data_IF_121215220260
#
_entry.id   IF_121215220260
#
_cell.length_a   1.000
_cell.length_b   1.000
_cell.length_c   1.000
_cell.angle_alpha   90.00
_cell.angle_beta   90.00
_cell.angle_gamma   90.00
#
_symmetry.space_group_name_H-M   'P 1'
#
loop_
_entity.id
_entity.type
_entity.pdbx_description
1 polymer ?
#
# COMPACT_ATOMS: atom_id res chain seq x y z
N UNK A 1 11.31 9.28 26.99
CA UNK A 1 10.40 8.89 26.13
C UNK A 1 10.89 9.53 25.20
N UNK A 2 11.88 8.75 23.66
CA UNK A 2 12.43 9.30 22.71
C UNK A 2 10.88 10.51 22.06
N UNK A 3 11.10 11.73 21.28
CA UNK A 3 10.36 12.55 21.08
C UNK A 3 10.65 11.86 19.61
N UNK A 4 8.99 11.98 19.18
CA UNK A 4 8.72 11.21 17.40
C UNK A 4 9.02 12.36 16.61
N UNK A 5 9.73 12.81 16.83
CA UNK A 5 10.21 14.01 15.72
C UNK A 5 11.70 13.45 14.83
N UNK A 6 12.53 13.13 15.74
CA UNK A 6 14.18 12.34 15.46
C UNK A 6 13.93 10.51 15.49
N UNK A 7 12.98 10.17 15.00
CA UNK A 7 12.80 8.94 14.68
C UNK A 7 12.62 8.74 13.55
N UNK A 8 13.13 7.80 12.62
CA UNK A 8 12.87 7.78 11.11
C UNK A 8 11.33 7.23 11.13
N UNK A 9 10.73 7.70 10.20
CA UNK A 9 8.89 7.79 9.61
C UNK A 9 9.08 7.03 8.43
N UNK A 10 8.41 5.99 8.26
CA UNK A 10 7.83 5.50 6.72
C UNK A 10 6.77 5.23 6.55
N UNK A 11 6.57 4.37 5.17
CA UNK A 11 5.31 3.73 5.20
C UNK A 11 5.52 2.22 5.14
N UNK A 12 4.40 1.48 5.03
CA UNK A 12 4.73 0.24 5.01
C UNK A 12 4.66 -0.48 3.73
N UNK A 13 6.09 -1.09 2.89
CA UNK A 13 6.83 -0.96 1.58
C UNK A 13 7.01 -2.57 1.43
N UNK A 14 6.77 -3.50 0.90
CA UNK A 14 7.04 -4.97 0.25
C UNK A 14 8.15 -4.93 -0.60
N UNK A 15 9.56 -5.66 -0.08
CA UNK A 15 10.04 -5.11 -1.46
C UNK A 15 9.97 -6.38 -2.45
N UNK A 16 10.39 -5.94 -3.49
CA UNK A 16 9.53 -6.86 -4.63
C UNK A 16 8.75 -6.77 -4.79
N UNK A 17 7.47 -6.41 -4.40
CA UNK A 17 6.51 -6.65 -4.38
C UNK A 17 5.96 -8.13 -4.18
N UNK A 18 6.68 -8.36 -3.16
CA UNK A 18 6.69 -10.38 -2.78
C UNK A 18 5.29 -10.55 -2.21
N UNK A 19 4.59 -11.48 -2.57
CA UNK A 19 3.25 -12.07 -2.46
C UNK A 19 2.59 -11.54 -3.61
N UNK A 20 2.38 -10.86 -4.58
CA UNK A 20 1.99 -10.80 -5.57
C UNK A 20 1.75 -11.80 -6.62
N UNK A 21 2.77 -12.18 -6.73
CA UNK A 21 3.05 -13.34 -7.88
C UNK A 21 3.65 -14.52 -7.05
N UNK A 22 4.51 -14.45 -6.66
CA UNK A 22 4.98 -15.64 -5.60
C UNK A 22 6.01 -14.96 -4.40
N UNK A 23 5.83 -15.77 -3.11
CA UNK A 23 6.30 -16.15 -2.03
C UNK A 23 8.44 -15.85 -2.30
N UNK A 24 8.72 -15.15 -1.61
CA UNK A 24 10.27 -15.02 -1.57
C UNK A 24 10.99 -14.65 -0.42
N UNK A 25 11.77 -16.02 0.25
CA UNK A 25 12.18 -15.32 1.91
C UNK A 25 13.51 -14.47 1.48
N UNK A 26 13.34 -12.88 2.37
CA UNK A 26 13.97 -12.23 2.59
C UNK A 26 15.39 -12.46 2.74
N UNK A 27 15.87 -13.28 4.12
CA UNK A 27 16.72 -13.42 4.81
C UNK A 27 17.57 -14.66 3.96
N UNK A 28 18.97 -14.19 3.42
CA UNK A 28 19.59 -14.57 2.84
C UNK A 28 20.83 -15.25 3.10
N UNK A 29 20.81 -14.64 4.23
CA UNK A 29 22.26 -15.47 5.11
C UNK A 29 22.29 -14.92 6.21
N UNK A 30 22.79 -15.95 7.72
CA UNK A 30 22.54 -15.88 8.65
C UNK A 30 24.11 -16.13 9.38
N UNK A 31 24.75 -15.84 10.02
CA UNK A 31 26.13 -15.82 10.56
C UNK A 31 26.12 -15.83 12.37
N UNK A 32 26.01 -17.25 12.93
CA UNK A 32 26.66 -17.45 13.76
C UNK A 32 27.83 -17.19 14.76
N UNK A 33 27.61 -16.25 15.51
CA UNK A 33 29.30 -15.76 15.95
C UNK A 33 29.60 -16.33 17.49
N UNK A 34 29.94 -17.35 17.63
CA UNK A 34 30.32 -17.50 19.54
C UNK A 34 31.68 -18.19 19.73
N UNK A 35 31.58 -18.05 20.55
CA UNK A 35 33.02 -18.91 21.63
C UNK A 35 32.97 -20.21 21.88
N UNK A 36 33.86 -20.87 21.56
CA UNK A 36 34.25 -22.65 22.17
C UNK A 36 33.85 -22.50 23.51
N UNK A 37 34.76 -21.94 24.51
CA UNK A 37 34.53 -22.18 25.94
C UNK A 37 34.07 -21.00 26.75
N UNK A 38 33.62 -19.78 26.23
CA UNK A 38 33.05 -18.62 27.08
C UNK A 38 31.81 -19.35 27.41
N UNK A 39 31.33 -19.14 28.83
CA UNK A 39 29.77 -19.44 29.25
C UNK A 39 28.80 -18.70 29.16
N UNK A 40 28.92 -17.52 28.06
CA UNK A 40 28.32 -16.59 27.28
C UNK A 40 27.38 -16.81 26.26
N UNK A 41 28.23 -17.74 25.53
CA UNK A 41 28.23 -18.44 24.33
C UNK A 41 27.22 -19.82 24.65
N UNK A 42 27.06 -20.39 25.91
CA UNK A 42 26.82 -21.65 25.97
C UNK A 42 25.32 -21.78 25.08
N UNK A 43 24.17 -21.46 25.28
CA UNK A 43 23.30 -21.71 24.78
C UNK A 43 23.09 -21.52 22.90
N UNK A 44 23.97 -21.01 22.36
CA UNK A 44 24.13 -20.97 21.28
C UNK A 44 25.14 -22.51 20.74
N UNK A 45 25.88 -22.57 21.60
CA UNK A 45 26.54 -24.32 21.62
C UNK A 45 25.15 -24.96 21.00
N UNK A 46 24.10 -25.44 22.19
CA UNK A 46 23.59 -25.67 22.60
C UNK A 46 22.76 -26.01 21.46
N UNK A 47 22.24 -24.82 20.61
CA UNK A 47 21.16 -24.57 19.62
C UNK A 47 22.29 -25.21 18.41
N UNK A 48 23.68 -25.27 18.35
CA UNK A 48 24.22 -25.74 17.23
C UNK A 48 24.37 -27.19 17.27
N UNK A 49 24.34 -27.75 18.37
CA UNK A 49 24.21 -29.26 18.61
C UNK A 49 22.89 -29.59 17.97
N UNK A 50 21.85 -29.31 18.49
CA UNK A 50 20.58 -30.06 18.66
C UNK A 50 19.48 -29.44 17.79
N UNK A 51 19.85 -27.94 17.11
CA UNK A 51 18.61 -27.54 16.20
C UNK A 51 19.05 -26.97 15.21
N UNK A 52 20.44 -26.67 15.05
CA UNK A 52 20.92 -26.03 13.70
C UNK A 52 20.39 -26.88 12.50
N UNK A 53 20.49 -28.22 12.30
CA UNK A 53 20.52 -28.85 11.14
C UNK A 53 18.94 -28.90 11.18
N UNK A 54 18.08 -28.84 11.62
CA UNK A 54 16.86 -28.86 11.60
C UNK A 54 16.15 -27.70 11.26
N UNK A 55 16.61 -26.25 11.43
CA UNK A 55 16.51 -25.41 10.98
C UNK A 55 16.76 -25.27 9.45
N UNK A 56 18.36 -25.15 9.46
CA UNK A 56 18.63 -25.33 7.86
C UNK A 56 17.57 -25.94 7.07
N UNK A 57 17.20 -27.60 7.30
CA UNK A 57 16.14 -28.61 6.26
C UNK A 57 15.46 -27.10 6.06
N UNK A 58 14.37 -26.86 7.44
CA UNK A 58 12.94 -26.17 7.00
C UNK A 58 13.05 -25.27 6.35
N UNK A 59 14.51 -24.44 6.22
CA UNK A 59 14.39 -22.64 5.47
C UNK A 59 15.74 -23.45 4.52
N UNK A 60 15.47 -23.92 3.61
CA UNK A 60 16.54 -24.39 2.12
C UNK A 60 17.58 -23.00 1.70
N UNK A 61 16.21 -22.00 1.82
CA UNK A 61 16.70 -21.11 0.58
C UNK A 61 17.81 -19.93 1.50
N UNK A 62 17.80 -20.31 3.11
CA UNK A 62 19.32 -19.38 3.94
C UNK A 62 20.42 -20.28 4.15
N UNK A 63 21.47 -19.08 3.59
CA UNK A 63 22.45 -19.74 4.14
C UNK A 63 23.32 -19.69 5.34
N UNK A 64 23.02 -20.59 6.02
CA UNK A 64 23.94 -20.50 7.63
C UNK A 64 25.34 -21.06 8.00
N UNK A 65 25.98 -20.15 8.20
CA UNK A 65 27.48 -20.23 8.63
C UNK A 65 28.05 -19.77 9.85
N UNK A 66 28.61 -20.83 10.27
CA UNK A 66 29.26 -20.60 11.64
C UNK A 66 30.27 -20.09 11.89
N UNK A 67 30.97 -19.40 12.59
CA UNK A 67 32.43 -18.45 12.70
C UNK A 67 32.50 -18.85 14.31
N UNK A 68 33.41 -19.77 14.91
CA UNK A 68 34.24 -19.31 16.25
C UNK A 68 35.01 -18.47 16.55
N UNK A 69 34.62 -17.53 17.33
CA UNK A 69 35.30 -16.30 17.89
C UNK A 69 35.91 -16.84 19.04
N UNK A 70 37.63 -16.85 19.26
CA UNK A 70 37.86 -16.88 20.86
C UNK A 70 37.63 -15.60 21.59
N UNK A 71 37.30 -15.69 23.18
CA UNK A 71 37.21 -15.08 23.97
C UNK A 71 36.57 -13.35 23.17
N UNK A 72 35.44 -13.62 22.43
CA UNK A 72 34.33 -13.07 22.00
C UNK A 72 33.18 -12.84 22.75
N UNK A 73 32.10 -11.89 22.81
CA UNK A 73 30.70 -12.15 22.94
C UNK A 73 29.94 -12.63 21.43
N UNK A 74 29.08 -13.31 21.70
CA UNK A 74 28.51 -14.23 20.78
C UNK A 74 27.07 -13.38 20.30
N UNK A 75 27.58 -12.74 18.76
CA UNK A 75 26.42 -12.51 17.67
C UNK A 75 25.82 -13.13 17.06
N UNK A 76 24.77 -12.59 16.70
CA UNK A 76 24.15 -12.98 15.31
C UNK A 76 23.92 -12.20 14.50
N UNK A 77 24.44 -12.32 13.10
CA UNK A 77 24.37 -11.87 12.05
C UNK A 77 22.63 -12.27 10.78
N UNK A 78 22.26 -11.21 10.54
CA UNK A 78 21.14 -11.63 9.66
C UNK A 78 21.30 -10.66 8.36
N UNK A 79 21.73 -10.92 7.17
CA UNK A 79 21.81 -10.35 5.84
C UNK A 79 20.14 -10.55 5.20
N UNK A 80 19.85 -9.59 4.58
CA UNK A 80 18.63 -9.38 4.10
C UNK A 80 19.01 -9.49 2.58
N UNK A 81 18.14 -9.91 0.88
CA UNK A 81 18.11 -9.48 -0.26
C UNK A 81 18.50 -8.07 -0.78
N UNK A 82 17.52 -7.29 -0.09
CA UNK A 82 18.15 -5.54 0.02
C UNK A 82 19.34 -5.04 0.52
N UNK A 83 20.24 -6.06 0.91
CA UNK A 83 21.67 -5.51 1.48
C UNK A 83 21.77 -5.14 2.58
N UNK A 84 20.61 -5.09 3.66
CA UNK A 84 20.15 -4.84 5.05
C UNK A 84 20.99 -6.10 5.47
N UNK A 85 21.56 -5.18 6.69
CA UNK A 85 22.64 -6.35 7.14
C UNK A 85 22.29 -5.91 9.31
N UNK A 86 21.75 -6.76 9.63
CA UNK A 86 21.25 -6.76 11.40
C UNK A 86 22.22 -7.67 11.84
N UNK A 87 22.36 -6.84 13.71
CA UNK A 87 23.34 -7.55 14.10
C UNK A 87 22.64 -7.52 15.56
N UNK A 88 22.62 -8.87 16.19
CA UNK A 88 22.08 -8.92 17.98
C UNK A 88 23.29 -9.71 18.11
N UNK A 89 23.31 -9.14 19.58
CA UNK A 89 24.06 -9.45 20.80
C UNK A 89 23.04 -10.74 21.47
N UNK A 90 23.88 -11.49 21.20
CA UNK A 90 23.13 -13.13 22.11
C UNK A 90 24.23 -13.34 22.95
N UNK A 91 24.61 -13.07 24.05
CA UNK A 91 25.18 -12.70 25.61
C UNK A 91 23.99 -13.74 26.58
N UNK A 92 24.54 -14.37 26.65
CA UNK A 92 24.10 -15.85 27.69
C UNK A 92 22.52 -16.10 27.23
N UNK A 93 21.96 -16.07 25.73
CA UNK A 93 21.16 -16.45 25.40
C UNK A 93 21.00 -17.93 25.79
N UNK A 94 19.12 -18.63 25.94
CA UNK A 94 19.24 -20.07 25.35
C UNK A 94 19.38 -20.31 24.34
N UNK A 95 19.32 -21.90 24.14
CA UNK A 95 18.71 -22.29 22.89
C UNK A 95 17.15 -22.02 22.26
N UNK A 96 16.16 -21.78 23.06
CA UNK A 96 14.55 -21.28 22.78
C UNK A 96 14.92 -20.35 22.28
N UNK A 97 15.37 -19.53 23.03
CA UNK A 97 15.50 -17.92 22.69
C UNK A 97 15.90 -17.51 21.01
N UNK A 98 17.30 -18.49 21.11
CA UNK A 98 17.75 -18.72 19.80
C UNK A 98 16.91 -18.31 19.05
N UNK A 99 16.37 -20.04 18.84
CA UNK A 99 14.86 -20.53 18.03
C UNK A 99 13.79 -19.52 17.60
N UNK A 100 13.29 -18.59 18.44
CA UNK A 100 12.46 -17.51 18.73
C UNK A 100 13.20 -16.38 17.59
N UNK A 101 14.39 -15.85 18.06
CA UNK A 101 14.93 -15.13 16.79
C UNK A 101 15.53 -15.15 15.34
N UNK A 102 15.67 -16.63 15.25
CA UNK A 102 15.81 -17.13 14.03
C UNK A 102 14.42 -17.01 13.39
N UNK A 103 13.15 -17.65 14.00
CA UNK A 103 12.13 -17.61 13.25
C UNK A 103 11.57 -16.22 12.77
N UNK A 104 12.05 -15.13 13.61
CA UNK A 104 11.59 -13.82 13.44
C UNK A 104 12.42 -12.95 12.32
N UNK A 105 13.29 -13.36 12.55
CA UNK A 105 13.94 -12.55 11.45
C UNK A 105 14.17 -13.16 10.30
N UNK A 106 13.37 -14.91 9.70
CA UNK A 106 13.25 -15.56 8.66
C UNK A 106 12.18 -14.72 8.40
N UNK A 107 11.00 -14.53 9.14
CA UNK A 107 10.18 -13.91 9.15
C UNK A 107 9.99 -12.07 8.26
N UNK A 108 10.95 -11.90 8.61
CA UNK A 108 11.16 -10.38 8.22
C UNK A 108 11.49 -10.04 7.01
N UNK A 109 11.50 -9.02 6.52
CA UNK A 109 11.63 -8.57 5.22
C UNK A 109 12.80 -7.79 5.42
N UNK A 110 14.00 -7.28 6.10
CA UNK A 110 15.18 -6.97 5.77
C UNK A 110 14.69 -5.09 6.13
N UNK A 111 13.97 -4.73 6.29
CA UNK A 111 13.78 -3.15 6.06
C UNK A 111 14.02 -2.46 7.53
N UNK A 112 14.37 -1.37 7.76
CA UNK A 112 15.10 -0.60 8.82
C UNK A 112 13.77 -0.58 10.13
N UNK A 113 14.00 -0.46 11.08
CA UNK A 113 13.05 -0.33 11.81
C UNK A 113 12.96 1.30 11.99
N UNK A 114 11.53 1.27 11.45
CA UNK A 114 11.23 2.88 11.74
C UNK A 114 9.68 2.76 11.60
N UNK A 115 9.74 3.89 12.41
CA UNK A 115 7.89 4.13 12.75
C UNK A 115 6.78 4.50 11.42
N UNK A 116 6.23 3.43 11.30
CA UNK A 116 4.46 3.87 10.27
C UNK A 116 3.79 4.90 10.49
N UNK A 117 4.31 5.86 9.63
CA UNK A 117 3.10 7.16 9.38
C UNK A 117 1.62 6.30 9.17
N UNK A 118 1.40 5.13 8.93
CA UNK A 118 0.25 4.72 8.28
C UNK A 118 -0.04 3.06 7.89
N UNK A 119 -0.61 1.98 8.35
CA UNK A 119 -0.30 0.86 8.81
C UNK A 119 -1.05 0.21 7.45
N UNK A 120 -1.42 1.01 6.00
CA UNK A 120 -1.62 0.20 4.98
C UNK A 120 -0.97 1.19 3.90
N UNK A 121 -0.57 0.60 3.14
CA UNK A 121 0.01 0.87 1.68
C UNK A 121 -1.05 0.73 0.34
N UNK A 122 -0.99 1.76 -0.77
CA UNK A 122 -1.81 1.34 -1.78
C UNK A 122 -1.05 2.24 -3.24
N UNK A 123 -0.79 1.40 -3.88
CA UNK A 123 -0.05 2.22 -5.43
C UNK A 123 -1.30 3.32 -6.30
N UNK A 124 -2.65 2.01 -6.16
CA UNK A 124 -4.30 2.94 -6.83
C UNK A 124 -5.16 3.26 -5.77
N UNK A 125 -4.98 4.61 -5.33
CA UNK A 125 -5.84 5.27 -4.04
C UNK A 125 -7.05 5.76 -4.71
N UNK A 126 -7.92 5.74 -5.39
CA UNK A 126 -9.04 5.93 -6.01
C UNK A 126 -9.15 5.56 -7.42
N UNK A 127 -10.14 4.38 -7.34
CA UNK A 127 -10.38 4.12 -8.77
C UNK A 127 -11.34 4.99 -9.84
N UNK A 128 -12.30 5.62 -9.25
CA UNK A 128 -13.32 6.20 -9.92
C UNK A 128 -12.41 7.67 -10.56
N UNK A 129 -11.48 8.09 -9.96
CA UNK A 129 -10.90 9.35 -10.22
C UNK A 129 -10.47 9.71 -8.90
N UNK A 130 -9.75 10.93 -9.11
CA UNK A 130 -9.16 11.52 -7.30
C UNK A 130 -10.57 13.11 -7.37
N UNK A 131 -10.95 13.02 -6.01
CA UNK A 131 -11.74 14.46 -5.86
C UNK A 131 -11.10 15.66 -6.44
N UNK A 132 -11.67 16.39 -7.23
CA UNK A 132 -11.21 17.71 -7.43
C UNK A 132 -11.87 18.66 -6.91
N UNK A 133 -12.08 20.01 -6.51
CA UNK A 133 -12.93 21.30 -6.62
C UNK A 133 -14.11 21.19 -7.50
N UNK A 134 -13.44 20.83 -8.58
CA UNK A 134 -14.27 20.86 -9.99
C UNK A 134 -15.61 19.82 -10.42
N UNK A 135 -15.51 18.59 -9.43
CA UNK A 135 -15.63 17.22 -9.84
C UNK A 135 -17.40 17.61 -9.65
N UNK A 136 -17.55 17.97 -8.78
CA UNK A 136 -19.54 18.11 -8.71
C UNK A 136 -19.68 19.26 -8.85
N UNK A 137 -19.35 20.32 -10.12
CA UNK A 137 -19.64 21.54 -10.64
C UNK A 137 -19.80 21.71 -11.80
N UNK A 138 -20.99 22.66 -12.37
CA UNK A 138 -21.61 22.36 -13.31
C UNK A 138 -20.47 23.27 -14.22
N UNK A 139 -20.34 22.41 -15.26
CA UNK A 139 -19.29 23.10 -16.58
C UNK A 139 -19.55 24.17 -17.12
N UNK A 140 -20.85 24.60 -17.18
CA UNK A 140 -21.12 26.24 -17.70
C UNK A 140 -20.55 27.03 -16.60
N UNK A 141 -20.18 26.75 -15.37
CA UNK A 141 -19.92 28.11 -14.73
C UNK A 141 -18.05 28.71 -15.20
N UNK A 142 -17.39 27.69 -15.91
CA UNK A 142 -16.20 27.83 -16.39
C UNK A 142 -16.48 28.96 -17.93
N UNK A 143 -17.47 29.42 -18.51
CA UNK A 143 -17.72 29.59 -19.91
C UNK A 143 -18.20 30.94 -19.16
N UNK A 144 -19.05 30.80 -18.52
CA UNK A 144 -19.99 32.12 -17.90
C UNK A 144 -19.03 33.10 -17.69
N UNK A 145 -19.44 34.48 -18.15
CA UNK A 145 -19.02 35.57 -17.57
C UNK A 145 -19.79 36.30 -16.60
N UNK A 146 -18.75 36.79 -15.56
CA UNK A 146 -19.88 37.24 -14.02
C UNK A 146 -19.60 38.36 -13.76
N UNK A 147 -20.77 39.12 -13.78
CA UNK A 147 -22.29 38.30 -12.98
C UNK A 147 -23.06 37.98 -14.08
N UNK A 148 -23.71 37.03 -14.14
CA UNK A 148 -24.45 36.27 -15.09
C UNK A 148 -25.87 36.15 -14.54
N UNK A 149 -26.80 37.01 -14.87
CA UNK A 149 -28.16 37.00 -14.68
C UNK A 149 -28.69 35.91 -14.63
N UNK A 150 -28.80 34.61 -15.13
CA UNK A 150 -29.01 33.22 -15.16
C UNK A 150 -28.55 32.55 -14.01
N UNK A 151 -27.53 32.27 -13.40
CA UNK A 151 -26.79 31.57 -12.20
C UNK A 151 -27.68 32.68 -11.06
N UNK A 152 -28.28 33.77 -11.20
CA UNK A 152 -28.53 34.60 -9.94
C UNK A 152 -30.34 33.95 -10.00
N UNK A 153 -30.50 33.45 -10.45
CA UNK A 153 -31.66 33.00 -10.24
C UNK A 153 -32.03 32.21 -9.44
N UNK A 154 -33.05 32.03 -8.11
CA UNK A 154 -33.38 31.09 -7.44
C UNK A 154 -33.51 29.48 -8.06
N UNK A 155 -32.94 28.54 -7.39
CA UNK A 155 -33.16 27.16 -8.56
C UNK A 155 -34.59 27.07 -8.10
N UNK A 156 -35.51 27.47 -6.92
CA UNK A 156 -36.78 27.06 -6.54
C UNK A 156 -37.63 28.69 -7.31
N UNK A 157 -37.23 28.68 -7.99
CA UNK A 157 -38.71 29.96 -8.82
C UNK A 157 -39.29 28.73 -10.21
N UNK A 158 -40.67 29.23 -9.77
CA UNK A 158 -41.35 28.18 -10.63
C UNK A 158 -41.61 29.57 -11.54
N UNK A 159 -41.60 28.37 -12.50
CA UNK A 159 -42.27 28.93 -13.61
C UNK A 159 -43.68 30.21 -13.46
N UNK A 160 -43.60 30.78 -14.33
CA UNK A 160 -44.78 31.95 -14.37
C UNK A 160 -45.57 31.38 -15.45
N UNK A 161 -47.06 31.44 -15.15
CA UNK A 161 -48.32 30.37 -15.77
C UNK A 161 -48.60 30.97 -17.36
N UNK A 162 -47.41 32.11 -17.43
CA UNK A 162 -47.39 32.80 -18.72
C UNK A 162 -46.34 32.05 -19.60
N UNK A 163 -45.08 31.42 -19.13
CA UNK A 163 -44.12 31.40 -19.22
C UNK A 163 -44.57 29.43 -19.70
N UNK A 164 -45.20 28.94 -18.58
CA UNK A 164 -45.49 27.69 -19.04
C UNK A 164 -46.91 27.60 -20.06
N UNK A 165 -47.31 28.85 -20.04
CA UNK A 165 -48.70 28.60 -21.46
C UNK A 165 -47.66 28.58 -22.84
N UNK A 166 -46.36 29.43 -23.14
CA UNK A 166 -45.48 29.55 -23.90
C UNK A 166 -44.48 28.30 -24.38
N UNK A 167 -44.44 27.47 -23.42
CA UNK A 167 -43.99 26.64 -23.46
C UNK A 167 -44.86 25.03 -24.10
N UNK A 168 -46.13 25.27 -23.48
CA UNK A 168 -47.01 24.12 -24.04
C UNK A 168 -47.42 24.62 -25.80
N UNK A 169 -47.61 25.93 -26.06
CA UNK A 169 -47.51 26.47 -27.67
C UNK A 169 -46.54 26.17 -28.41
N UNK A 170 -45.12 26.26 -27.76
CA UNK A 170 -44.43 26.09 -28.50
C UNK A 170 -43.57 24.29 -28.62
N UNK A 171 -44.24 23.32 -27.61
CA UNK A 171 -44.66 22.29 -28.06
C UNK A 171 -45.44 21.40 -28.95
N UNK A 172 -46.52 22.54 -29.29
CA UNK A 172 -47.48 21.96 -29.88
C UNK A 172 -47.10 22.27 -31.63
N UNK A 173 -46.39 23.53 -31.50
CA UNK A 173 -45.95 23.73 -32.79
C UNK A 173 -44.96 22.74 -33.01
N UNK A 174 -43.78 22.12 -32.59
CA UNK A 174 -42.66 21.46 -32.70
C UNK A 174 -43.57 20.27 -33.12
N UNK A 175 -45.13 19.93 -32.55
CA UNK A 175 -45.69 18.22 -33.05
C UNK A 175 -46.09 18.65 -34.26
N UNK A 176 -46.90 19.72 -34.43
CA UNK A 176 -47.51 20.02 -35.88
C UNK A 176 -46.89 20.16 -36.87
N UNK A 177 -45.06 20.14 -36.65
CA UNK A 177 -43.99 20.49 -37.59
C UNK A 177 -43.91 19.17 -37.84
N UNK A 178 -43.12 17.96 -36.88
CA UNK A 178 -43.01 16.94 -37.30
C UNK A 178 -44.09 15.73 -37.75
N UNK A 179 -45.69 16.25 -37.25
CA UNK A 179 -46.77 15.29 -38.28
C UNK A 179 -46.74 16.05 -39.55
N UNK A 180 -46.12 17.33 -39.61
CA UNK A 180 -45.99 17.76 -41.52
C UNK A 180 -45.58 16.85 -42.01
N UNK A 181 -43.86 16.61 -41.58
CA UNK A 181 -42.67 16.57 -41.82
C UNK A 181 -43.02 14.85 -42.40
N UNK A 182 -43.42 13.74 -41.48
CA UNK A 182 -43.62 12.78 -41.44
C UNK A 182 -44.83 12.43 -42.35
N UNK A 183 -46.19 13.10 -42.42
CA UNK A 183 -46.66 13.06 -43.89
C UNK A 183 -45.99 13.57 -45.06
N UNK A 184 -44.82 14.37 -44.83
CA UNK A 184 -44.62 14.71 -46.41
C UNK A 184 -43.66 13.29 -46.58
N UNK A 185 -42.73 12.45 -45.86
CA UNK A 185 -42.23 11.47 -45.96
C UNK A 185 -43.11 10.02 -46.69
N UNK A 186 -44.22 9.87 -46.17
CA UNK A 186 -45.22 9.25 -46.23
C UNK A 186 -45.62 9.31 -47.77
N UNK A 187 -45.69 10.65 -48.00
CA UNK A 187 -46.35 10.88 -49.30
C UNK A 187 -45.10 10.86 -50.49
N UNK A 188 -44.54 10.78 -50.03
CA UNK A 188 -43.02 10.43 -51.42
C UNK A 188 -42.44 9.17 -51.02
N UNK A 189 -43.18 8.14 -50.74
CA UNK A 189 -42.95 6.41 -50.51
C UNK A 189 -44.16 5.78 -51.32
N UNK A 190 -45.10 6.89 -51.46
CA UNK A 190 -46.02 6.28 -52.42
C UNK A 190 -45.69 6.75 -53.76
#
# INVERSE_FOLDING_TARGET
>A
MSSSRFTPRGFPRVPLQNGIGRYICQLKRVTLRFCKSSGSSRGIRDFIETDLISYAQEHPGTAVYLKPRRHKSPSFVAEYLNGEREVISCHNFTAQEMIKWLNLYTTRSGIPLMRYAKMWHTDCPSIQGVWSPFTNKDPALNITQFPSKELSKPVWEEKSATEELLEMINKQKISDENDDDTQKVQAAQM
#
